data_IF_417956586650
#
_entry.id   IF_417956586650
#
_cell.length_a   1.000
_cell.length_b   1.000
_cell.length_c   1.000
_cell.angle_alpha   90.00
_cell.angle_beta   90.00
_cell.angle_gamma   90.00
#
_symmetry.space_group_name_H-M   'P 1'
#
loop_
_entity.id
_entity.type
_entity.pdbx_description
1 polymer ?
#
# COMPACT_ATOMS: atom_id res chain seq x y z
N UNK A 1 16.82 -3.64 -5.34
CA UNK A 1 16.36 -1.88 -5.34
C UNK A 1 14.82 -1.66 -4.21
N UNK A 2 14.48 -2.09 -5.03
CA UNK A 2 12.61 -1.97 -4.23
C UNK A 2 12.86 -2.18 -2.77
N UNK A 3 12.97 -3.67 -2.57
CA UNK A 3 12.76 -4.00 -1.20
C UNK A 3 13.71 -2.87 -0.15
N UNK A 4 14.70 -2.39 -0.25
CA UNK A 4 15.34 -1.55 0.58
C UNK A 4 14.45 -0.20 0.45
N UNK A 5 14.11 0.14 -1.02
CA UNK A 5 13.25 1.36 -0.72
C UNK A 5 12.14 1.28 0.40
N UNK A 6 11.65 0.26 0.00
CA UNK A 6 10.34 -0.16 0.95
C UNK A 6 10.53 -0.47 2.39
N UNK A 7 11.78 -0.82 2.98
CA UNK A 7 12.33 -1.13 4.08
C UNK A 7 12.43 0.48 4.48
N UNK A 8 13.22 1.16 3.88
CA UNK A 8 12.89 2.84 4.39
C UNK A 8 11.49 3.28 4.41
N UNK A 9 10.17 2.88 3.29
CA UNK A 9 8.84 3.79 3.80
C UNK A 9 8.58 2.83 4.90
N UNK A 10 8.80 1.85 5.37
CA UNK A 10 8.54 1.11 6.48
C UNK A 10 8.89 1.50 8.12
N UNK A 11 10.11 2.10 7.78
CA UNK A 11 10.93 3.30 9.29
C UNK A 11 10.69 4.49 8.92
N UNK A 12 9.81 5.20 7.82
CA UNK A 12 9.30 6.59 7.70
C UNK A 12 8.02 6.73 8.33
N UNK A 13 7.27 5.38 8.28
CA UNK A 13 6.00 5.33 8.69
C UNK A 13 6.22 5.34 10.21
N UNK A 14 6.60 4.34 10.67
CA UNK A 14 7.01 3.93 12.52
C UNK A 14 7.85 5.72 12.63
N UNK A 15 8.86 6.03 12.11
CA UNK A 15 9.38 7.39 12.60
C UNK A 15 8.05 8.45 12.96
N UNK A 16 7.62 8.87 11.32
CA UNK A 16 6.45 9.55 11.32
C UNK A 16 5.29 9.22 12.84
N UNK A 17 4.97 8.22 13.01
CA UNK A 17 4.39 7.60 14.35
C UNK A 17 4.92 8.20 15.89
N UNK A 18 6.23 7.85 15.66
CA UNK A 18 7.05 8.02 17.00
C UNK A 18 7.04 9.59 17.21
N UNK A 19 7.75 10.61 16.00
CA UNK A 19 7.93 11.84 15.59
C UNK A 19 6.45 12.36 16.69
N UNK A 20 5.61 12.17 16.11
CA UNK A 20 4.33 13.11 16.12
C UNK A 20 3.30 13.06 17.38
N UNK A 21 3.43 11.55 17.64
CA UNK A 21 2.31 10.86 18.62
C UNK A 21 2.28 12.02 19.62
N UNK A 22 2.95 13.07 20.71
CA UNK A 22 2.67 13.58 21.52
C UNK A 22 1.94 14.77 20.86
N UNK A 23 2.42 15.70 19.67
CA UNK A 23 1.17 16.06 19.18
C UNK A 23 0.16 16.29 18.78
N UNK A 24 -0.51 15.06 18.49
CA UNK A 24 -2.09 14.69 18.05
C UNK A 24 -2.26 15.12 18.68
N UNK A 25 -3.80 15.42 18.81
CA UNK A 25 -4.49 15.45 20.25
C UNK A 25 -5.79 14.17 20.45
N UNK A 26 -6.22 14.52 21.32
CA UNK A 26 -7.07 13.46 22.05
C UNK A 26 -8.35 14.14 22.53
N UNK A 27 -9.35 13.83 21.86
CA UNK A 27 -9.52 12.31 20.78
C UNK A 27 -9.00 13.58 19.08
N UNK A 28 -8.87 12.27 18.66
CA UNK A 28 -8.77 12.42 17.09
C UNK A 28 -9.91 12.48 15.67
N UNK A 29 -9.82 13.37 15.01
CA UNK A 29 -10.84 13.09 13.83
C UNK A 29 -10.19 12.55 12.57
N UNK A 30 -11.25 11.49 12.07
CA UNK A 30 -10.55 10.93 10.84
C UNK A 30 -11.95 10.79 10.15
N UNK A 31 -11.68 10.31 8.72
CA UNK A 31 -12.70 10.43 7.66
C UNK A 31 -12.64 9.03 7.87
N UNK A 32 -14.05 8.25 7.29
CA UNK A 32 -14.27 6.51 7.35
C UNK A 32 -14.42 6.63 5.93
N UNK A 33 -14.48 7.33 4.93
CA UNK A 33 -14.91 7.16 3.50
C UNK A 33 -14.65 8.27 2.80
N UNK A 34 -14.28 7.93 1.34
CA UNK A 34 -13.70 8.60 0.49
C UNK A 34 -14.68 10.16 -0.04
N UNK A 35 -16.14 9.78 0.05
CA UNK A 35 -16.91 10.52 0.02
C UNK A 35 -17.16 11.72 1.17
N UNK A 36 -16.79 11.21 2.51
CA UNK A 36 -16.86 11.98 3.88
C UNK A 36 -15.31 13.13 3.35
N UNK A 37 -14.07 12.35 2.85
CA UNK A 37 -13.25 13.17 2.57
C UNK A 37 -13.31 14.22 1.52
N UNK A 38 -14.15 13.70 0.32
CA UNK A 38 -14.60 15.06 -0.64
C UNK A 38 -15.30 15.88 0.26
N UNK A 39 -16.77 15.07 0.98
CA UNK A 39 -17.92 16.11 1.24
C UNK A 39 -17.93 17.38 2.49
N UNK A 40 -16.31 16.53 3.20
CA UNK A 40 -16.05 17.36 4.73
C UNK A 40 -17.12 17.09 5.78
N UNK A 41 -18.07 16.48 5.36
CA UNK A 41 -19.05 16.45 6.33
C UNK A 41 -19.09 15.93 7.24
N UNK A 42 -18.43 14.99 7.38
CA UNK A 42 -18.52 13.50 8.72
C UNK A 42 -17.16 12.89 8.99
N UNK A 43 -16.71 13.63 10.44
CA UNK A 43 -15.19 13.39 10.97
C UNK A 43 -15.97 12.12 12.35
N UNK A 44 -15.14 11.19 12.02
CA UNK A 44 -15.12 10.05 12.95
C UNK A 44 -14.13 10.55 14.29
N UNK A 45 -14.69 10.36 15.34
CA UNK A 45 -14.06 10.84 16.39
C UNK A 45 -12.96 9.38 16.90
N UNK A 46 -11.83 9.19 17.75
CA UNK A 46 -11.26 8.03 17.80
C UNK A 46 -10.76 8.81 19.21
N UNK A 47 -10.24 8.01 20.07
CA UNK A 47 -9.55 8.01 21.27
C UNK A 47 -7.49 7.56 20.68
N UNK A 48 -7.04 8.51 20.67
CA UNK A 48 -6.15 8.79 20.16
C UNK A 48 -4.85 7.44 20.44
N UNK A 49 -4.95 6.69 21.35
CA UNK A 49 -4.53 5.47 21.81
C UNK A 49 -5.01 4.16 20.93
N UNK A 50 -6.50 4.48 20.46
CA UNK A 50 -6.72 3.16 19.94
C UNK A 50 -6.73 3.51 18.36
N UNK A 51 -7.23 4.43 17.85
CA UNK A 51 -6.44 4.78 16.60
C UNK A 51 -4.73 4.24 16.43
N UNK A 52 -3.69 4.64 16.90
CA UNK A 52 -2.52 4.20 17.07
C UNK A 52 -2.58 2.82 17.05
N UNK A 53 -3.13 1.87 17.71
CA UNK A 53 -3.25 0.97 18.41
C UNK A 53 -3.87 0.22 16.72
N UNK A 54 -4.99 0.03 15.75
CA UNK A 54 -5.43 0.44 15.33
C UNK A 54 -4.41 0.01 13.61
N UNK A 55 -3.63 1.35 13.70
CA UNK A 55 -2.99 1.79 12.76
C UNK A 55 -1.51 1.66 12.31
N UNK A 56 -1.04 0.76 13.96
CA UNK A 56 0.21 -0.13 13.41
C UNK A 56 -0.30 -1.55 13.62
N UNK A 57 -1.55 -2.10 13.72
CA UNK A 57 -2.17 -3.22 13.82
C UNK A 57 -1.67 -3.37 12.49
N UNK A 58 -3.02 -2.86 11.22
CA UNK A 58 -2.58 -2.77 10.25
C UNK A 58 -1.69 -2.67 9.50
N UNK A 59 -0.73 -1.88 9.79
CA UNK A 59 0.81 -1.37 9.00
C UNK A 59 1.47 -3.32 9.41
N UNK A 60 1.42 -3.72 10.42
CA UNK A 60 2.44 -4.94 10.69
C UNK A 60 1.41 -5.79 10.10
N UNK A 61 0.16 -6.25 10.06
CA UNK A 61 -0.45 -7.07 9.36
C UNK A 61 -0.73 -7.34 7.55
N UNK A 62 -0.52 -5.95 6.94
CA UNK A 62 -0.41 -5.53 5.85
C UNK A 62 1.27 -5.83 5.42
N UNK A 63 1.83 -5.78 5.96
CA UNK A 63 3.11 -5.97 5.58
C UNK A 63 3.61 -7.41 5.92
N UNK A 64 3.14 -7.90 6.61
CA UNK A 64 3.57 -9.54 7.05
C UNK A 64 2.39 -10.68 5.65
N UNK A 65 1.56 -9.88 5.44
CA UNK A 65 1.20 -10.84 4.03
C UNK A 65 1.58 -10.35 3.23
N UNK A 66 2.01 -8.74 2.74
CA UNK A 66 2.71 -8.31 1.25
C UNK A 66 4.59 -9.15 1.30
N UNK A 67 4.85 -9.16 2.10
CA UNK A 67 6.45 -9.30 1.76
C UNK A 67 6.09 -11.07 2.41
N UNK A 68 5.79 -11.44 3.27
CA UNK A 68 5.80 -12.70 3.94
C UNK A 68 4.97 -13.97 3.29
N UNK A 69 3.66 -13.55 3.71
CA UNK A 69 2.71 -14.42 2.97
C UNK A 69 2.65 -14.65 1.33
N UNK A 70 1.87 -13.75 0.82
CA UNK A 70 2.07 -13.60 -0.83
C UNK A 70 3.47 -14.08 -1.44
N UNK A 71 4.57 -13.50 -1.31
CA UNK A 71 5.57 -14.63 -1.73
C UNK A 71 5.80 -15.97 -1.96
N UNK A 72 5.73 -16.29 -0.32
CA UNK A 72 5.39 -17.74 0.23
C UNK A 72 4.11 -18.61 -0.84
N UNK A 73 3.08 -17.97 -0.85
CA UNK A 73 1.87 -18.59 -1.95
C UNK A 73 2.19 -18.60 -3.12
N UNK A 74 2.72 -17.44 -3.73
CA UNK A 74 3.03 -17.59 -5.05
C UNK A 74 4.04 -18.70 -5.40
N UNK A 75 5.00 -18.56 -4.45
CA UNK A 75 6.44 -20.18 -4.67
C UNK A 75 5.61 -21.08 -4.60
N UNK A 76 4.71 -21.47 -3.83
CA UNK A 76 4.10 -23.11 -3.65
C UNK A 76 2.89 -23.52 -4.50
N UNK A 77 2.12 -22.44 -4.87
CA UNK A 77 0.42 -22.26 -5.60
C UNK A 77 0.55 -21.42 -6.71
N UNK A 78 1.66 -21.23 -7.62
CA UNK A 78 1.76 -20.05 -8.49
C UNK A 78 0.25 -20.65 -9.70
N UNK A 79 -0.10 -21.54 -10.00
CA UNK A 79 -1.39 -22.41 -10.56
C UNK A 79 -2.43 -21.40 -10.35
N UNK A 80 -2.70 -21.47 -9.08
CA UNK A 80 -4.04 -21.01 -7.87
C UNK A 80 -4.11 -19.85 -8.39
N UNK A 81 -3.36 -19.00 -8.25
CA UNK A 81 -2.90 -17.44 -8.28
C UNK A 81 -2.74 -16.36 -9.05
N UNK A 82 -2.10 -17.44 -10.30
CA UNK A 82 -1.91 -16.44 -11.45
C UNK A 82 -3.07 -16.91 -12.82
N UNK A 83 -3.65 -15.99 -13.10
CA UNK A 83 -4.51 -16.50 -13.94
C UNK A 83 -4.60 -15.96 -15.36
N UNK A 84 -3.81 -14.68 -15.43
CA UNK A 84 -3.56 -13.77 -17.14
C UNK A 84 -2.59 -15.02 -17.38
N UNK A 85 -2.87 -14.59 -18.95
CA UNK A 85 -2.23 -15.79 -19.73
C UNK A 85 -1.54 -16.87 -19.23
N UNK A 86 -2.42 -17.86 -18.71
CA UNK A 86 -2.33 -19.40 -17.64
C UNK A 86 -1.61 -19.72 -18.73
N UNK A 87 -2.32 -20.61 -19.85
CA UNK A 87 -1.69 -21.06 -21.06
C UNK A 87 0.01 -21.14 -21.83
N UNK A 88 0.06 -19.65 -21.47
CA UNK A 88 1.33 -19.11 -22.04
C UNK A 88 2.42 -19.52 -21.17
N UNK A 89 1.80 -19.23 -19.94
CA UNK A 89 3.10 -19.27 -18.66
C UNK A 89 3.34 -20.86 -18.20
N UNK A 90 2.50 -21.54 -18.47
CA UNK A 90 2.46 -22.71 -17.84
C UNK A 90 2.21 -24.29 -18.98
N UNK A 91 3.35 -23.30 -20.22
CA UNK A 91 3.89 -24.18 -21.00
C UNK A 91 4.90 -24.98 -20.69
N UNK A 92 6.13 -24.48 -20.15
CA UNK A 92 7.10 -24.89 -19.67
C UNK A 92 7.57 -24.41 -18.50
N UNK A 93 9.18 -25.02 -17.71
CA UNK A 93 9.46 -24.65 -16.44
C UNK A 93 9.74 -23.59 -16.76
N UNK A 94 10.79 -22.85 -17.95
CA UNK A 94 11.30 -21.99 -17.40
C UNK A 94 10.50 -20.23 -17.90
N UNK A 95 9.49 -20.75 -18.49
CA UNK A 95 8.30 -19.68 -18.38
C UNK A 95 7.51 -19.28 -16.68
N UNK A 96 7.61 -20.65 -16.20
CA UNK A 96 6.77 -20.60 -14.92
C UNK A 96 7.84 -19.97 -14.32
N UNK A 97 9.02 -20.52 -13.99
CA UNK A 97 10.22 -19.77 -13.47
C UNK A 97 10.19 -18.17 -13.73
N UNK A 98 10.27 -17.24 -14.66
CA UNK A 98 9.80 -16.36 -15.09
C UNK A 98 8.80 -15.53 -14.44
N UNK A 99 7.91 -15.94 -14.84
CA UNK A 99 6.62 -15.79 -14.23
C UNK A 99 6.42 -15.40 -12.42
N UNK A 100 7.20 -16.30 -12.00
CA UNK A 100 7.33 -16.15 -10.14
C UNK A 100 8.05 -15.16 -10.21
N UNK A 101 9.12 -15.15 -10.91
CA UNK A 101 10.04 -13.62 -10.23
C UNK A 101 9.47 -12.59 -11.06
N UNK A 102 8.49 -12.43 -11.84
CA UNK A 102 7.34 -11.38 -12.45
C UNK A 102 6.37 -11.45 -11.54
N UNK A 103 6.29 -12.12 -11.21
CA UNK A 103 5.31 -11.76 -9.25
C UNK A 103 5.65 -11.38 -8.20
N UNK A 104 6.82 -11.82 -7.89
CA UNK A 104 7.33 -11.49 -7.23
C UNK A 104 7.78 -9.95 -6.91
N UNK A 105 8.34 -9.41 -7.94
CA UNK A 105 8.65 -8.06 -8.41
C UNK A 105 7.43 -7.68 -8.07
N UNK A 106 6.28 -7.55 -8.62
CA UNK A 106 4.96 -7.22 -8.84
C UNK A 106 4.61 -6.86 -7.25
N UNK A 107 4.54 -8.23 -6.08
CA UNK A 107 4.49 -7.67 -4.74
C UNK A 107 5.26 -6.88 -4.29
N UNK A 108 6.79 -6.75 -4.66
CA UNK A 108 7.61 -5.52 -3.95
C UNK A 108 7.09 -4.33 -4.60
N UNK A 109 6.40 -4.27 -5.46
CA UNK A 109 5.90 -2.83 -5.91
C UNK A 109 4.88 -2.52 -5.49
N UNK A 110 3.72 -3.89 -4.80
CA UNK A 110 2.44 -3.67 -4.34
C UNK A 110 3.28 -2.97 -2.44
N UNK A 111 3.53 -3.61 -2.07
CA UNK A 111 4.42 -3.23 -0.74
C UNK A 111 4.45 -2.01 -0.83
N UNK A 112 5.94 -1.47 -1.76
CA UNK A 112 5.90 0.00 -1.96
C UNK A 112 5.12 0.74 -1.93
N UNK A 113 3.69 1.05 -3.11
CA UNK A 113 2.60 1.45 -3.05
C UNK A 113 1.76 1.22 -1.65
N UNK A 114 1.77 -0.08 -1.26
CA UNK A 114 0.77 -0.25 0.31
C UNK A 114 1.46 0.98 1.30
N UNK A 115 2.79 0.84 1.10
CA UNK A 115 3.15 1.79 2.31
C UNK A 115 3.32 3.00 2.16
N UNK A 116 3.46 3.29 0.90
CA UNK A 116 3.06 5.04 0.53
C UNK A 116 1.55 5.21 0.64
N UNK A 117 0.58 4.27 0.62
CA UNK A 117 -0.77 4.98 0.85
C UNK A 117 -0.87 5.04 2.66
N UNK A 118 -0.42 3.81 3.27
CA UNK A 118 -0.18 3.98 4.69
C UNK A 118 0.40 5.15 5.23
N UNK A 119 1.40 5.83 4.73
CA UNK A 119 2.20 7.06 5.33
C UNK A 119 1.58 8.38 5.13
N UNK A 120 0.85 8.06 3.81
CA UNK A 120 -0.14 8.91 3.25
C UNK A 120 -0.90 9.53 4.27
N UNK A 121 -2.00 8.52 4.55
CA UNK A 121 -3.49 8.29 5.34
C UNK A 121 -2.65 8.61 6.91
N UNK A 122 -1.46 8.21 7.10
CA UNK A 122 -1.33 9.03 8.64
C UNK A 122 -1.03 10.16 8.65
N UNK A 123 -0.48 11.06 7.76
CA UNK A 123 -0.11 12.35 7.32
C UNK A 123 -1.09 13.01 7.18
N UNK A 124 -2.32 12.25 6.70
CA UNK A 124 -3.41 13.18 6.18
C UNK A 124 -4.06 13.22 7.53
N UNK A 125 -4.41 12.15 8.19
CA UNK A 125 -5.13 12.53 9.20
C UNK A 125 -4.40 13.49 10.45
N UNK A 126 -2.80 13.55 10.32
CA UNK A 126 -2.33 14.42 11.16
C UNK A 126 -1.99 15.44 10.99
N UNK A 127 -2.57 16.12 9.88
CA UNK A 127 -2.15 17.34 9.45
C UNK A 127 -3.54 18.14 9.15
N UNK A 128 -4.74 17.08 9.38
CA UNK A 128 -6.45 17.37 9.41
C UNK A 128 -6.50 17.99 11.08
N UNK A 129 -5.90 17.11 12.13
CA UNK A 129 -5.96 17.43 13.19
C UNK A 129 -5.18 19.07 13.83
N UNK A 130 -4.44 19.24 13.02
CA UNK A 130 -3.04 20.28 13.17
C UNK A 130 -4.21 21.55 12.00
N UNK A 131 -4.97 21.32 11.88
CA UNK A 131 -6.33 22.39 11.49
C UNK A 131 -5.49 23.15 9.86
N UNK A 132 -4.22 22.14 9.13
CA UNK A 132 -3.73 22.44 8.14
C UNK A 132 -4.19 21.87 6.75
N UNK A 133 -5.34 20.73 6.72
CA UNK A 133 -5.45 19.63 5.47
C UNK A 133 -6.50 20.21 4.90
N UNK A 134 -7.27 21.06 5.40
CA UNK A 134 -8.48 21.73 4.49
C UNK A 134 -8.04 21.87 2.89
N UNK A 135 -6.63 22.14 2.81
CA UNK A 135 -6.24 22.19 1.47
C UNK A 135 -5.81 20.81 0.74
N UNK A 136 -5.79 19.99 1.04
CA UNK A 136 -4.41 18.67 0.53
C UNK A 136 -5.58 17.54 0.54
N UNK A 137 -6.62 17.34 0.74
CA UNK A 137 -7.47 16.23 0.04
C UNK A 137 -7.60 16.16 -1.12
N UNK A 138 -7.91 16.93 -1.99
CA UNK A 138 -7.52 17.12 -2.92
C UNK A 138 -6.55 16.20 -3.90
N UNK A 139 -5.29 17.15 -3.38
CA UNK A 139 -4.02 16.68 -3.72
C UNK A 139 -3.53 14.92 -3.59
N UNK A 140 -4.50 14.71 -2.37
CA UNK A 140 -4.35 13.12 -1.76
C UNK A 140 -5.05 12.30 -3.23
N UNK A 141 -5.99 12.84 -3.10
CA UNK A 141 -6.95 12.28 -4.02
C UNK A 141 -6.17 11.88 -5.75
N UNK A 142 -5.82 12.98 -6.18
CA UNK A 142 -4.96 12.86 -7.22
C UNK A 142 -3.67 12.08 -7.46
N UNK A 143 -3.10 11.98 -6.20
CA UNK A 143 -1.54 11.35 -6.18
C UNK A 143 -1.87 9.80 -6.20
N UNK A 144 -3.12 9.24 -5.00
CA UNK A 144 -3.71 8.09 -5.23
C UNK A 144 -4.38 7.31 -6.48
N UNK A 145 -5.33 8.17 -7.09
CA UNK A 145 -5.26 7.84 -8.30
C UNK A 145 -4.03 7.43 -9.56
N UNK A 146 -3.41 8.47 -9.58
CA UNK A 146 -1.91 8.55 -10.03
C UNK A 146 -1.30 7.49 -10.04
N UNK A 147 -1.50 6.76 -8.62
CA UNK A 147 -0.80 6.17 -8.23
C UNK A 147 -0.89 4.45 -9.01
N UNK A 148 -2.12 4.98 -7.98
CA UNK A 148 -3.02 3.45 -8.57
C UNK A 148 -2.95 3.00 -10.09
N UNK A 149 -3.52 3.59 -11.02
CA UNK A 149 -3.44 3.88 -12.43
C UNK A 149 -2.10 3.27 -12.99
N UNK A 150 -0.71 4.06 -12.14
CA UNK A 150 0.43 3.63 -12.82
C UNK A 150 0.91 2.05 -12.07
N UNK A 151 0.35 1.60 -10.90
CA UNK A 151 0.84 0.06 -10.57
C UNK A 151 0.06 -0.62 -11.30
N UNK A 152 -1.19 -0.07 -12.23
CA UNK A 152 -1.83 -0.96 -12.41
C UNK A 152 -1.36 -1.37 -14.30
N UNK A 153 -1.00 -0.09 -14.61
CA UNK A 153 0.31 -0.27 -15.58
C UNK A 153 0.70 -1.36 -15.59
N UNK A 154 2.02 -1.00 -14.61
CA UNK A 154 3.02 -1.80 -14.64
C UNK A 154 2.41 -3.19 -14.09
N UNK A 155 1.52 -3.84 -13.50
CA UNK A 155 1.24 -5.03 -13.41
C UNK A 155 0.71 -5.19 -14.79
N UNK A 156 0.09 -4.57 -15.64
CA UNK A 156 -0.05 -5.23 -16.56
C UNK A 156 0.63 -5.40 -17.90
N UNK A 157 1.81 -4.93 -17.73
CA UNK A 157 3.15 -4.35 -18.50
C UNK A 157 3.86 -5.95 -18.12
N UNK A 158 4.31 -6.09 -17.10
CA UNK A 158 4.98 -6.52 -16.40
C UNK A 158 4.57 -8.63 -16.57
N UNK A 159 2.79 -8.64 -16.56
CA UNK A 159 2.06 -9.77 -16.74
C UNK A 159 2.58 -10.46 -18.63
N UNK A 160 2.67 -9.40 -19.53
CA UNK A 160 2.37 -9.53 -20.68
C UNK A 160 3.38 -10.44 -21.15
N UNK A 161 2.70 -11.76 -22.23
CA UNK A 161 3.99 -12.70 -23.05
C UNK A 161 5.01 -11.85 -23.77
N UNK A 162 6.33 -12.23 -23.93
CA UNK A 162 7.39 -12.11 -24.72
C UNK A 162 7.96 -10.58 -24.42
N UNK A 163 7.73 -10.15 -23.27
CA UNK A 163 8.14 -8.76 -22.38
C UNK A 163 9.87 -8.94 -22.01
N UNK A 164 9.85 -10.04 -22.07
CA UNK A 164 11.56 -10.31 -21.17
C UNK A 164 12.49 -11.41 -22.31
N UNK A 165 12.83 -10.90 -22.69
CA UNK A 165 13.74 -11.88 -24.05
C UNK A 165 15.33 -11.96 -22.87
#
# INVERSE_FOLDING_TARGET
MVNRISFGMMAAVLLGVFLTYEALPDPLYTHTTLMQLIADNVRLQWDKGNFLLFYLAFFVIANLFIYLLLPMLVSKYPRALIWINRSYWFRDEARKNQLITAVKSVIAYAGLYANSIILFTYWFVYLTNMGIADSYHVVFIIAFAAGTAWFLYYVFSTMKPGTRS
#
